data_IF_005285608290
#
_entry.id   IF_005285608290
#
_cell.length_a   1.000
_cell.length_b   1.000
_cell.length_c   1.000
_cell.angle_alpha   90.00
_cell.angle_beta   90.00
_cell.angle_gamma   90.00
#
_symmetry.space_group_name_H-M   'P 1'
#
loop_
_entity.id
_entity.type
_entity.pdbx_description
1 polymer ?
#
# COMPACT_ATOMS: atom_id res chain seq x y z
N UNK A 1 15.14 14.51 1.53
CA UNK A 1 13.65 15.02 1.34
C UNK A 1 13.21 15.45 -0.23
N UNK A 2 12.64 14.55 -1.08
CA UNK A 2 11.37 14.85 -1.66
C UNK A 2 12.57 15.92 -2.81
N UNK A 3 13.80 15.55 -3.58
CA UNK A 3 14.94 16.24 -4.29
C UNK A 3 15.31 17.52 -3.30
N UNK A 4 14.95 17.99 -2.25
CA UNK A 4 15.53 19.37 -1.47
C UNK A 4 16.83 18.58 -0.15
N UNK A 5 17.65 19.39 -0.07
CA UNK A 5 18.99 19.17 0.46
C UNK A 5 18.56 19.81 2.37
N UNK A 6 17.74 19.97 2.17
CA UNK A 6 17.29 20.73 3.88
C UNK A 6 15.56 21.38 3.76
N UNK A 7 15.16 21.10 5.33
CA UNK A 7 14.21 20.95 5.62
C UNK A 7 12.78 23.02 5.26
N UNK A 8 14.32 23.51 5.51
CA UNK A 8 14.37 25.27 5.48
C UNK A 8 14.05 25.13 3.35
N UNK A 9 15.26 24.60 2.91
CA UNK A 9 15.17 24.80 1.44
C UNK A 9 13.76 24.41 0.41
N UNK A 10 13.53 22.67 1.80
CA UNK A 10 11.84 22.08 0.96
C UNK A 10 10.66 23.15 0.66
N UNK A 11 10.91 23.78 2.63
CA UNK A 11 9.94 24.89 2.33
C UNK A 11 9.58 26.04 1.29
N UNK A 12 10.98 26.90 1.21
CA UNK A 12 11.26 27.87 0.22
C UNK A 12 10.66 27.34 -0.91
N UNK A 13 11.15 25.61 -1.60
CA UNK A 13 10.43 25.75 -2.66
C UNK A 13 9.08 25.10 -3.20
N UNK A 14 8.20 24.47 -1.87
CA UNK A 14 7.08 24.48 -1.90
C UNK A 14 6.34 25.67 -1.90
N UNK A 15 6.93 26.89 -1.19
CA UNK A 15 6.02 28.30 -1.18
C UNK A 15 6.57 28.60 -2.65
N UNK A 16 7.14 28.69 -3.69
CA UNK A 16 8.00 29.40 -4.53
C UNK A 16 6.79 28.05 -5.33
N UNK A 17 6.58 27.39 -5.76
CA UNK A 17 5.58 26.68 -6.27
C UNK A 17 3.86 26.55 -6.00
N UNK A 18 3.99 27.28 -4.93
CA UNK A 18 2.48 27.61 -4.56
C UNK A 18 2.08 29.19 -4.58
N UNK A 19 2.86 29.68 -5.15
CA UNK A 19 2.85 31.58 -4.81
C UNK A 19 2.77 32.02 -3.96
N UNK A 20 3.18 31.23 -2.95
CA UNK A 20 2.93 31.81 -1.58
C UNK A 20 4.19 32.10 -0.59
N UNK A 21 3.81 33.09 0.31
CA UNK A 21 4.86 33.63 0.96
C UNK A 21 5.41 32.33 1.78
N UNK A 22 7.09 32.82 2.36
CA UNK A 22 7.94 32.18 3.07
C UNK A 22 7.43 32.04 4.58
N UNK A 23 6.43 31.78 4.58
CA UNK A 23 5.85 31.39 6.60
C UNK A 23 6.41 30.24 7.12
N UNK A 24 7.30 30.85 8.13
CA UNK A 24 8.01 29.67 8.87
C UNK A 24 7.24 29.06 9.68
N UNK A 25 6.30 29.41 9.93
CA UNK A 25 5.21 28.56 10.98
C UNK A 25 3.82 28.06 9.98
N UNK A 26 4.11 27.83 8.76
CA UNK A 26 3.04 26.98 7.66
C UNK A 26 3.44 26.16 7.16
N UNK A 27 2.67 25.07 7.71
CA UNK A 27 2.38 23.59 7.84
C UNK A 27 1.72 23.25 6.27
N UNK A 28 2.73 23.02 5.08
CA UNK A 28 1.84 22.69 3.93
C UNK A 28 1.82 21.51 3.73
N UNK A 29 0.14 21.52 3.21
CA UNK A 29 -0.22 19.75 2.82
C UNK A 29 0.27 19.43 2.14
N UNK A 30 0.89 18.53 1.89
CA UNK A 30 1.75 17.66 0.78
C UNK A 30 1.22 16.88 0.47
N UNK A 31 0.68 16.87 -0.96
CA UNK A 31 -0.18 15.30 -1.13
C UNK A 31 0.69 14.21 -1.76
N UNK A 32 0.50 12.65 -1.68
CA UNK A 32 1.45 11.99 -2.14
C UNK A 32 0.16 11.47 -3.37
N UNK A 33 0.89 11.07 -4.44
CA UNK A 33 0.18 10.38 -5.29
C UNK A 33 1.12 8.75 -5.68
N UNK A 34 0.12 8.18 -5.05
CA UNK A 34 1.14 6.73 -5.41
C UNK A 34 0.72 5.88 -6.32
N UNK A 35 1.59 5.70 -7.49
CA UNK A 35 1.67 4.89 -9.10
C UNK A 35 1.53 3.28 -8.75
N UNK A 36 0.77 2.84 -8.87
CA UNK A 36 0.48 1.60 -8.75
C UNK A 36 1.09 0.59 -10.10
N UNK A 37 1.78 0.07 -9.99
CA UNK A 37 2.69 -0.87 -10.92
C UNK A 37 3.13 -0.04 -12.12
N UNK A 38 4.00 0.71 -12.13
CA UNK A 38 4.56 1.31 -13.48
C UNK A 38 5.53 0.68 -13.76
N UNK A 39 4.96 0.92 -15.45
CA UNK A 39 6.01 0.09 -16.43
C UNK A 39 6.62 0.88 -16.97
N UNK A 40 7.49 0.63 -18.05
CA UNK A 40 8.45 1.54 -18.74
C UNK A 40 8.24 0.70 -20.10
N UNK A 41 8.40 1.14 -21.48
CA UNK A 41 8.10 0.92 -22.54
C UNK A 41 10.14 0.97 -23.25
N UNK A 42 9.99 0.07 -23.55
CA UNK A 42 11.29 0.62 -24.39
C UNK A 42 11.40 1.96 -24.84
N UNK A 43 12.53 2.09 -25.74
CA UNK A 43 13.01 3.55 -26.26
C UNK A 43 11.92 3.58 -27.61
N UNK A 44 12.31 2.76 -28.33
CA UNK A 44 11.02 2.59 -29.62
C UNK A 44 10.09 2.73 -29.27
N UNK A 45 9.71 2.09 -28.17
CA UNK A 45 8.21 1.91 -28.22
C UNK A 45 7.50 3.88 -27.36
N UNK A 46 8.38 4.67 -27.20
CA UNK A 46 8.41 5.88 -26.34
C UNK A 46 7.06 6.80 -27.52
N UNK A 47 6.10 7.03 -26.74
CA UNK A 47 5.25 7.78 -27.39
C UNK A 47 6.32 9.74 -27.69
N UNK A 48 6.05 9.94 -28.76
CA UNK A 48 6.54 11.29 -29.13
C UNK A 48 6.18 12.23 -28.39
N UNK A 49 6.92 13.29 -27.53
CA UNK A 49 6.30 14.35 -27.08
C UNK A 49 5.45 15.39 -28.30
N UNK A 50 4.49 15.90 -27.89
CA UNK A 50 4.03 16.86 -28.54
C UNK A 50 4.54 18.13 -28.27
N UNK A 51 4.57 19.09 -29.51
CA UNK A 51 5.07 20.39 -29.25
C UNK A 51 4.85 21.12 -27.82
N UNK A 52 3.72 20.70 -27.95
CA UNK A 52 2.36 21.56 -26.37
C UNK A 52 3.06 20.91 -25.09
N UNK A 53 3.78 20.04 -25.14
CA UNK A 53 4.71 20.24 -23.86
C UNK A 53 6.23 20.57 -23.60
N UNK A 54 6.29 21.88 -22.75
CA UNK A 54 6.83 22.48 -22.41
C UNK A 54 7.64 21.84 -20.85
N UNK A 55 9.31 21.41 -21.43
CA UNK A 55 9.85 21.14 -20.74
C UNK A 55 9.97 21.22 -18.96
N UNK A 56 9.46 22.69 -18.64
CA UNK A 56 8.78 23.52 -16.74
C UNK A 56 7.35 22.43 -16.68
N UNK A 57 7.08 21.55 -17.26
CA UNK A 57 5.39 20.82 -17.01
C UNK A 57 6.10 20.04 -15.45
N UNK A 58 6.36 20.54 -14.16
CA UNK A 58 6.46 19.98 -12.92
C UNK A 58 5.45 19.56 -12.36
N UNK A 59 4.10 19.80 -13.22
CA UNK A 59 2.68 18.85 -12.23
C UNK A 59 2.44 18.61 -13.28
N UNK A 60 1.92 17.20 -13.12
CA UNK A 60 0.90 15.88 -13.89
C UNK A 60 -0.10 17.25 -14.87
N UNK A 61 0.57 16.79 -15.86
CA UNK A 61 -0.85 17.52 -17.35
C UNK A 61 -1.54 16.17 -17.95
N UNK A 62 -2.59 16.41 -17.33
CA UNK A 62 -3.63 15.61 -17.98
C UNK A 62 -4.09 15.91 -19.36
N UNK A 63 -4.74 15.14 -19.98
CA UNK A 63 -4.88 14.95 -21.41
C UNK A 63 -6.52 14.59 -21.59
N UNK A 64 -7.21 14.92 -21.96
CA UNK A 64 -8.84 14.82 -22.52
C UNK A 64 -9.37 14.36 -23.70
N UNK A 65 -9.55 13.12 -23.84
CA UNK A 65 -10.21 12.23 -25.02
C UNK A 65 -10.90 13.19 -25.71
N UNK A 66 -11.44 13.95 -25.45
CA UNK A 66 -12.55 14.57 -26.54
C UNK A 66 -11.44 15.68 -27.18
N UNK A 67 -10.52 16.10 -27.32
CA UNK A 67 -9.30 16.91 -27.96
C UNK A 67 -7.73 15.81 -28.40
N UNK A 68 -7.73 16.47 -29.86
CA UNK A 68 -6.94 15.90 -30.62
C UNK A 68 -5.58 15.49 -29.99
N UNK A 69 -4.77 16.45 -29.42
CA UNK A 69 -3.81 15.32 -28.66
C UNK A 69 -4.16 14.47 -27.78
N UNK A 70 -4.96 14.10 -26.70
CA UNK A 70 -5.52 13.54 -26.03
C UNK A 70 -5.86 12.33 -26.51
N UNK A 71 -6.49 12.48 -27.68
CA UNK A 71 -7.02 11.19 -28.64
C UNK A 71 -5.57 10.59 -29.04
N UNK A 72 -4.99 11.21 -29.44
CA UNK A 72 -3.61 11.04 -29.57
C UNK A 72 -2.23 9.69 -28.54
N UNK A 73 -2.75 10.72 -27.73
CA UNK A 73 -1.72 10.02 -26.73
C UNK A 73 -2.86 8.57 -26.00
N UNK A 74 -4.03 8.25 -26.16
CA UNK A 74 -4.70 7.68 -25.60
C UNK A 74 -5.06 6.80 -26.64
N UNK A 75 -4.89 6.66 -28.31
CA UNK A 75 -4.94 5.97 -28.86
C UNK A 75 -2.99 4.80 -29.34
N UNK A 76 -1.90 6.20 -28.61
CA UNK A 76 -0.58 5.56 -28.28
C UNK A 76 -0.28 4.45 -27.60
N UNK A 77 -1.16 4.92 -26.58
CA UNK A 77 -1.21 3.87 -25.57
C UNK A 77 -1.63 2.67 -25.83
N UNK A 78 -3.24 2.66 -25.81
CA UNK A 78 -3.90 1.76 -26.17
C UNK A 78 -3.28 0.47 -26.96
N UNK A 79 -2.70 0.90 -28.23
CA UNK A 79 -1.73 0.58 -29.47
C UNK A 79 -0.72 -0.18 -28.86
N UNK A 80 0.07 0.28 -28.32
CA UNK A 80 1.43 -0.51 -27.52
C UNK A 80 0.99 -1.27 -26.35
N UNK A 81 -0.17 -1.11 -25.79
CA UNK A 81 -0.27 -2.25 -24.93
C UNK A 81 -1.29 -3.43 -25.42
N UNK A 82 -1.89 -3.41 -26.73
CA UNK A 82 -2.27 -4.46 -27.19
C UNK A 82 -1.38 -5.14 -28.11
N UNK A 83 -0.20 -4.55 -28.30
CA UNK A 83 0.98 -4.92 -29.09
C UNK A 83 1.85 -5.96 -28.18
N UNK A 84 2.23 -5.21 -26.70
CA UNK A 84 2.68 -6.11 -26.10
C UNK A 84 1.89 -6.97 -24.74
N UNK A 85 0.34 -7.34 -24.97
CA UNK A 85 -0.31 -8.35 -24.95
C UNK A 85 -0.29 -9.84 -25.70
N UNK A 86 0.72 -9.27 -26.69
CA UNK A 86 1.17 -10.26 -27.94
C UNK A 86 2.53 -10.85 -27.58
N UNK A 87 3.59 -9.95 -26.79
CA UNK A 87 5.36 -10.23 -26.75
C UNK A 87 5.29 -10.40 -25.24
N UNK A 88 5.88 -11.59 -25.41
CA UNK A 88 6.48 -11.68 -23.98
C UNK A 88 7.92 -10.97 -23.25
N UNK A 89 7.76 -10.27 -22.12
CA UNK A 89 8.58 -9.63 -21.33
C UNK A 89 9.83 -9.37 -21.87
N UNK A 90 10.71 -8.89 -22.40
CA UNK A 90 12.28 -9.28 -22.39
C UNK A 90 12.89 -8.54 -20.96
N UNK A 91 13.93 -9.46 -20.40
CA UNK A 91 14.53 -9.43 -19.61
C UNK A 91 15.61 -8.25 -19.07
N UNK A 92 15.65 -7.44 -18.75
CA UNK A 92 16.68 -6.20 -18.17
C UNK A 92 17.65 -7.10 -17.30
N UNK A 93 18.80 -6.41 -17.71
CA UNK A 93 20.46 -7.34 -18.07
C UNK A 93 20.81 -7.45 -16.42
N UNK A 94 21.32 -8.65 -16.48
CA UNK A 94 21.55 -9.47 -15.39
C UNK A 94 22.72 -8.71 -14.54
N UNK A 95 22.77 -8.13 -13.42
CA UNK A 95 23.81 -8.24 -12.15
C UNK A 95 23.95 -9.47 -11.25
N UNK A 96 24.46 -10.25 -11.69
CA UNK A 96 24.79 -11.61 -10.74
C UNK A 96 25.04 -11.70 -9.60
N UNK A 97 23.75 -11.51 -9.18
CA UNK A 97 23.26 -11.58 -7.58
C UNK A 97 22.25 -12.45 -7.04
N UNK A 98 21.58 -12.88 -7.91
CA UNK A 98 19.65 -12.65 -7.96
C UNK A 98 19.82 -14.20 -8.38
N UNK A 99 18.85 -15.42 -7.88
CA UNK A 99 18.80 -16.47 -8.03
C UNK A 99 17.40 -15.93 -9.58
N UNK A 100 17.09 -17.09 -10.71
CA UNK A 100 16.79 -17.36 -12.16
C UNK A 100 15.74 -16.07 -12.28
N UNK A 101 14.94 -14.96 -12.28
CA UNK A 101 13.76 -14.27 -12.37
C UNK A 101 12.69 -15.30 -12.45
N UNK A 102 12.01 -15.36 -11.29
CA UNK A 102 10.88 -15.86 -11.06
C UNK A 102 9.79 -14.81 -11.55
N UNK A 103 8.53 -15.03 -12.68
CA UNK A 103 7.29 -14.61 -12.76
C UNK A 103 6.57 -14.74 -11.93
N UNK A 104 6.87 -13.67 -10.80
CA UNK A 104 5.85 -13.14 -9.69
C UNK A 104 4.73 -12.57 -10.46
N UNK A 105 3.19 -13.31 -10.58
CA UNK A 105 2.03 -12.01 -10.59
C UNK A 105 2.01 -11.02 -9.54
N UNK A 106 2.23 -10.11 -9.54
CA UNK A 106 2.08 -9.06 -8.24
C UNK A 106 0.87 -8.69 -7.65
N UNK A 107 0.27 -9.11 -7.10
CA UNK A 107 -1.12 -8.85 -6.41
C UNK A 107 -1.25 -7.26 -6.51
N UNK A 108 -1.94 -6.83 -7.95
CA UNK A 108 -2.30 -5.43 -7.96
C UNK A 108 -3.28 -4.79 -6.79
N UNK A 109 -2.41 -3.52 -6.59
CA UNK A 109 -3.28 -2.96 -5.01
C UNK A 109 -2.38 -3.23 -3.58
N UNK A 110 -0.93 -4.37 -3.74
CA UNK A 110 -0.54 -4.28 -2.39
C UNK A 110 0.46 -3.59 -2.01
N UNK A 111 0.53 -2.51 -2.46
CA UNK A 111 1.62 -0.91 -2.53
C UNK A 111 1.20 -0.44 -2.03
N UNK A 112 -0.22 0.09 -2.61
CA UNK A 112 -1.43 1.03 -2.06
C UNK A 112 -2.25 0.71 -1.13
N UNK A 113 -2.71 -0.52 -0.77
CA UNK A 113 -3.12 -1.04 0.71
C UNK A 113 -2.28 -1.03 1.69
N UNK A 114 -1.15 -1.47 1.69
CA UNK A 114 -0.13 -1.45 2.63
C UNK A 114 -0.22 0.28 3.30
N UNK A 115 0.12 1.18 2.38
CA UNK A 115 0.03 2.65 3.03
C UNK A 115 -1.17 3.01 3.39
N UNK A 116 -2.28 3.25 2.53
CA UNK A 116 -3.88 3.31 2.93
C UNK A 116 -4.11 2.87 4.24
N UNK A 117 -3.83 1.33 4.69
CA UNK A 117 -3.99 0.47 5.78
C UNK A 117 -3.05 1.08 6.95
N UNK A 118 -2.03 1.57 6.55
CA UNK A 118 -0.94 1.93 7.35
C UNK A 118 -1.42 3.38 8.00
N UNK A 119 -1.87 4.45 7.20
CA UNK A 119 -2.50 5.87 7.21
C UNK A 119 -3.98 5.77 8.05
N UNK A 120 -4.37 4.89 7.79
CA UNK A 120 -5.89 4.35 8.58
C UNK A 120 -6.19 4.26 9.48
N UNK A 121 -4.86 3.68 10.28
CA UNK A 121 -4.97 3.33 12.01
C UNK A 121 -3.55 4.25 12.07
N UNK A 122 -3.36 5.52 12.04
CA UNK A 122 -2.54 6.64 12.25
C UNK A 122 -0.98 6.07 13.07
N UNK A 123 -0.85 4.79 12.08
CA UNK A 123 0.89 4.61 11.85
C UNK A 123 0.95 3.90 13.22
N UNK A 124 -0.21 3.18 13.56
CA UNK A 124 -0.22 2.46 14.62
C UNK A 124 -0.39 0.77 14.56
N UNK A 125 0.16 -0.24 15.17
CA UNK A 125 -0.59 -1.65 15.65
C UNK A 125 -2.08 -1.32 16.51
N UNK A 126 -2.59 -2.16 15.84
CA UNK A 126 -4.12 -2.24 15.92
C UNK A 126 -4.21 -2.36 17.17
N UNK A 127 -3.62 -3.32 17.99
CA UNK A 127 -3.22 -4.31 19.51
C UNK A 127 -2.32 -3.48 19.82
N UNK A 128 -1.53 -3.11 19.93
CA UNK A 128 -0.20 -2.77 20.76
C UNK A 128 -0.05 -1.56 20.67
N UNK A 129 -0.23 -0.24 20.04
CA UNK A 129 -0.09 0.74 19.82
C UNK A 129 0.97 1.18 19.04
N UNK A 130 1.92 0.30 19.32
CA UNK A 130 3.21 0.26 18.45
C UNK A 130 3.76 1.24 17.32
N UNK A 131 4.58 2.12 17.22
CA UNK A 131 4.72 3.56 15.95
C UNK A 131 5.74 2.97 14.95
N UNK A 132 6.89 1.99 15.53
CA UNK A 132 7.91 2.45 14.86
C UNK A 132 7.32 1.10 13.57
N UNK A 133 7.62 2.45 12.63
CA UNK A 133 6.61 1.57 11.11
C UNK A 133 7.73 0.27 10.12
N UNK A 134 8.70 0.24 10.51
CA UNK A 134 9.80 -0.64 9.89
C UNK A 134 9.53 -1.72 10.77
N UNK A 135 8.54 -2.12 11.73
CA UNK A 135 8.18 -3.38 12.52
C UNK A 135 6.66 -3.44 12.46
N UNK A 136 6.08 -2.84 11.70
CA UNK A 136 4.30 -2.76 10.79
C UNK A 136 4.28 -3.34 9.79
N UNK A 137 3.12 -4.40 9.66
CA UNK A 137 2.66 -4.71 8.52
C UNK A 137 1.28 -4.90 8.59
N UNK A 138 0.80 -4.81 7.05
CA UNK A 138 -0.40 -4.93 6.63
C UNK A 138 -0.74 -5.95 6.34
N UNK A 139 -1.88 -6.63 7.37
CA UNK A 139 -2.15 -8.12 7.66
C UNK A 139 -3.53 -7.43 6.17
N UNK A 140 -3.91 -8.98 5.39
CA UNK A 140 -5.29 -8.91 4.51
C UNK A 140 -5.70 -10.09 6.34
N UNK A 141 -7.12 -9.62 6.16
CA UNK A 141 -7.87 -10.18 7.37
C UNK A 141 -8.38 -11.68 6.23
N UNK A 142 -8.95 -11.34 5.17
CA UNK A 142 -9.36 -12.46 4.76
C UNK A 142 -8.54 -12.25 3.46
N UNK A 143 -7.74 -13.38 3.38
CA UNK A 143 -6.44 -13.52 1.95
C UNK A 143 -6.69 -13.36 0.76
N UNK A 144 -6.02 -12.88 -0.11
CA UNK A 144 -6.62 -12.24 -1.66
C UNK A 144 -6.56 -13.75 -2.08
N UNK A 145 -6.19 -15.09 -1.95
CA UNK A 145 -6.13 -16.32 -2.64
C UNK A 145 -7.34 -16.70 -2.03
N UNK A 146 -8.36 -16.59 -0.62
CA UNK A 146 -9.58 -16.94 -0.77
C UNK A 146 -10.49 -16.07 -0.87
N UNK A 147 -10.74 -15.47 -2.01
CA UNK A 147 -11.17 -13.72 -2.57
C UNK A 147 -11.39 -12.32 -1.35
N UNK A 148 -10.19 -12.36 -0.78
CA UNK A 148 -10.11 -11.16 -0.32
C UNK A 148 -9.66 -10.13 -1.03
N UNK A 149 -10.18 -8.73 -0.92
CA UNK A 149 -10.00 -7.35 -1.82
C UNK A 149 -8.67 -6.93 -0.93
N UNK A 150 -7.88 -5.60 -1.70
CA UNK A 150 -7.36 -5.17 -1.39
C UNK A 150 -7.67 -3.91 -0.82
N UNK A 151 -8.91 -3.68 0.07
CA UNK A 151 -9.45 -3.00 0.57
C UNK A 151 -9.41 -2.89 2.23
N UNK A 152 -9.04 -1.00 2.43
CA UNK A 152 -8.54 -1.08 3.99
C UNK A 152 -9.97 -2.00 4.81
N UNK A 153 -10.71 -1.72 4.68
CA UNK A 153 -11.98 -2.28 5.52
C UNK A 153 -11.27 -4.26 5.18
N UNK A 154 -10.85 -4.85 4.74
CA UNK A 154 -10.32 -6.20 4.52
C UNK A 154 -8.27 -5.90 5.36
N UNK A 155 -8.31 -5.18 6.13
CA UNK A 155 -6.74 -4.51 6.41
C UNK A 155 -6.66 -4.06 8.37
N UNK A 156 -6.18 -4.57 9.08
CA UNK A 156 -5.25 -4.64 9.60
C UNK A 156 -3.86 -4.18 9.99
N UNK A 157 -3.34 -3.08 10.12
CA UNK A 157 -2.06 -2.55 10.89
C UNK A 157 -1.38 -3.49 12.09
N UNK A 158 -0.32 -4.76 11.93
CA UNK A 158 -0.27 -5.01 12.95
C UNK A 158 1.35 -5.49 13.22
N UNK A 159 1.88 -5.53 14.10
CA UNK A 159 3.30 -5.80 14.36
C UNK A 159 3.69 -6.72 13.94
N UNK A 160 4.72 -6.70 13.48
CA UNK A 160 5.46 -8.13 12.12
C UNK A 160 5.35 -9.83 13.10
N UNK A 161 5.48 -9.38 14.34
CA UNK A 161 5.06 -11.13 15.16
C UNK A 161 3.65 -11.30 15.14
N UNK A 162 2.75 -10.68 15.65
CA UNK A 162 1.35 -10.52 15.72
C UNK A 162 0.63 -10.78 14.19
N UNK A 163 1.32 -10.11 13.33
CA UNK A 163 0.77 -10.66 11.89
C UNK A 163 1.15 -11.75 11.65
N UNK A 164 2.64 -12.44 11.72
CA UNK A 164 2.53 -13.38 11.69
C UNK A 164 1.61 -14.89 12.05
N UNK A 165 1.32 -14.30 13.60
CA UNK A 165 0.38 -15.13 14.63
C UNK A 165 -1.07 -15.16 13.79
N UNK A 166 -1.70 -14.17 13.01
CA UNK A 166 -2.95 -13.75 12.81
C UNK A 166 -3.22 -14.57 11.20
N UNK A 167 -1.57 -14.22 10.28
CA UNK A 167 -2.03 -15.24 9.34
C UNK A 167 -2.37 -16.98 9.43
N UNK A 168 -1.37 -17.29 10.82
CA UNK A 168 -1.22 -18.80 11.23
C UNK A 168 -2.24 -19.37 11.98
N UNK A 169 -3.12 -18.53 12.22
CA UNK A 169 -4.34 -18.31 13.01
C UNK A 169 -4.58 -18.94 14.29
N UNK A 170 -3.22 -18.35 14.75
CA UNK A 170 -2.75 -18.16 16.26
C UNK A 170 -3.42 -17.10 16.90
N UNK A 171 -3.95 -16.06 16.42
CA UNK A 171 -4.81 -14.76 17.43
C UNK A 171 -6.18 -14.40 16.06
N UNK A 172 -6.63 -13.44 16.36
CA UNK A 172 -7.79 -13.19 15.78
C UNK A 172 -8.64 -12.12 16.45
N UNK A 173 -9.75 -11.38 15.76
CA UNK A 173 -11.10 -10.69 16.79
C UNK A 173 -12.07 -11.19 16.86
N UNK A 174 -12.14 -10.85 17.61
CA UNK A 174 -14.11 -11.07 17.70
C UNK A 174 -14.98 -10.11 17.38
N UNK A 175 -16.27 -10.36 17.01
CA UNK A 175 -17.20 -9.24 17.03
C UNK A 175 -17.25 -7.79 17.53
N UNK A 176 -16.79 -7.77 18.60
CA UNK A 176 -16.29 -6.61 19.11
C UNK A 176 -15.23 -6.17 18.95
N UNK A 177 -14.10 -6.48 17.83
CA UNK A 177 -13.35 -6.40 17.70
C UNK A 177 -12.07 -6.29 18.80
N UNK A 178 -12.11 -7.00 19.85
CA UNK A 178 -11.13 -7.51 20.46
C UNK A 178 -10.20 -8.54 20.55
N UNK A 179 -8.89 -8.34 21.25
CA UNK A 179 -8.13 -9.18 20.68
C UNK A 179 -8.14 -10.80 21.43
N UNK A 180 -8.19 -11.75 20.63
CA UNK A 180 -8.00 -12.98 20.77
C UNK A 180 -7.26 -13.76 20.76
N UNK A 181 -6.39 -14.61 21.38
CA UNK A 181 -5.41 -15.88 21.07
C UNK A 181 -5.97 -17.25 21.46
N UNK A 182 -5.22 -17.82 20.79
CA UNK A 182 -5.64 -19.21 20.69
C UNK A 182 -5.16 -19.86 21.64
N UNK A 183 -5.31 -21.14 22.43
CA UNK A 183 -5.04 -21.85 23.35
C UNK A 183 -3.82 -22.49 22.49
N UNK A 184 -3.98 -22.61 21.29
CA UNK A 184 -2.74 -23.67 20.63
C UNK A 184 -1.74 -23.04 20.60
N UNK A 185 -1.48 -21.57 20.77
CA UNK A 185 -0.17 -21.21 20.69
C UNK A 185 0.89 -21.47 21.77
N UNK A 186 0.10 -21.72 23.10
CA UNK A 186 1.19 -22.05 24.22
C UNK A 186 0.60 -23.63 24.11
N UNK A 187 -0.10 -24.65 23.49
CA UNK A 187 0.08 -26.32 23.42
C UNK A 187 1.21 -26.19 22.72
N UNK A 188 1.32 -25.55 21.18
CA UNK A 188 2.47 -26.07 20.28
C UNK A 188 3.85 -25.80 20.81
N UNK A 189 3.67 -24.48 21.51
CA UNK A 189 5.14 -23.52 21.42
C UNK A 189 5.88 -23.65 22.94
N UNK A 190 4.50 -24.08 24.11
CA UNK A 190 4.92 -23.97 24.98
C UNK A 190 5.52 -22.27 25.55
N UNK A 191 4.86 -21.31 24.82
CA UNK A 191 4.95 -20.30 25.04
C UNK A 191 3.96 -18.93 24.73
N UNK A 192 4.05 -17.97 24.60
CA UNK A 192 3.66 -17.24 23.89
C UNK A 192 2.92 -15.83 25.46
N UNK A 193 3.39 -16.12 26.31
CA UNK A 193 2.36 -15.47 27.74
C UNK A 193 2.90 -13.52 27.19
N UNK A 194 3.19 -13.29 26.67
CA UNK A 194 3.15 -11.81 26.22
C UNK A 194 2.07 -11.46 25.65
N UNK A 195 1.45 -12.51 24.59
CA UNK A 195 0.20 -11.93 23.43
C UNK A 195 -0.72 -12.46 24.34
N UNK A 196 -0.42 -13.33 25.23
CA UNK A 196 -1.95 -13.11 26.34
C UNK A 196 -2.32 -12.36 27.33
N UNK A 197 -1.60 -11.60 27.68
CA UNK A 197 -1.29 -10.57 28.00
C UNK A 197 -1.73 -9.60 27.60
N UNK A 198 -2.02 -9.37 26.10
CA UNK A 198 -2.64 -8.41 25.27
C UNK A 198 -4.45 -9.19 25.29
N UNK A 199 -4.72 -10.07 25.78
CA UNK A 199 -5.62 -10.96 25.25
C UNK A 199 -7.00 -10.12 25.80
N UNK A 200 -7.98 -10.08 24.78
CA UNK A 200 -9.29 -8.97 25.54
C UNK A 200 -9.35 -7.66 25.13
N UNK A 201 -7.85 -7.32 25.11
CA UNK A 201 -7.72 -5.64 24.59
C UNK A 201 -9.13 -5.52 23.38
N UNK A 202 -9.09 -3.90 23.26
CA UNK A 202 -9.60 -3.26 22.43
C UNK A 202 -9.14 -3.10 21.31
N UNK A 203 -9.09 -3.59 19.97
CA UNK A 203 -8.37 -3.15 18.92
C UNK A 203 -8.78 -1.35 18.87
N UNK A 204 -7.47 -0.49 18.52
CA UNK A 204 -7.74 0.41 17.78
C UNK A 204 -8.33 0.33 16.58
N UNK A 205 -9.14 1.16 16.22
CA UNK A 205 -10.26 0.75 14.59
C UNK A 205 -10.01 2.48 14.49
N UNK A 206 -9.87 2.37 12.82
CA UNK A 206 -9.74 3.25 11.99
C UNK A 206 -10.56 4.54 12.75
N UNK A 207 -10.61 6.27 12.36
CA UNK A 207 -11.37 6.80 12.44
C UNK A 207 -12.46 6.81 11.84
N UNK A 208 -13.13 6.17 10.71
CA UNK A 208 -13.71 6.44 9.59
C UNK A 208 -14.17 5.46 9.61
N UNK A 209 -15.20 5.25 10.13
CA UNK A 209 -16.40 3.79 9.94
C UNK A 209 -16.29 2.86 8.77
N UNK A 210 -16.29 3.84 7.42
CA UNK A 210 -16.36 3.07 6.25
C UNK A 210 -15.11 1.89 6.01
N UNK A 211 -13.90 2.46 6.98
CA UNK A 211 -12.15 1.92 6.90
C UNK A 211 -12.13 1.13 8.37
N UNK A 212 -13.10 0.74 8.80
CA UNK A 212 -12.83 0.11 9.87
C UNK A 212 -12.83 -1.95 9.31
N UNK A 213 -12.56 -2.92 9.88
CA UNK A 213 -12.46 -3.96 9.78
C UNK A 213 -13.74 -4.51 8.95
N UNK A 214 -13.86 -4.89 8.03
CA UNK A 214 -15.12 -5.84 7.50
C UNK A 214 -15.50 -6.77 8.73
N UNK A 215 -16.93 -6.80 9.14
CA UNK A 215 -17.34 -7.92 10.20
C UNK A 215 -17.29 -9.28 9.52
N UNK A 216 -17.47 -8.93 8.30
CA UNK A 216 -17.70 -10.72 7.07
C UNK A 216 -16.30 -11.41 7.17
N UNK A 217 -15.34 -10.55 6.53
CA UNK A 217 -13.92 -10.99 6.88
C UNK A 217 -13.15 -11.24 7.91
N UNK A 218 -13.76 -10.73 9.13
CA UNK A 218 -13.53 -10.92 10.70
C UNK A 218 -13.79 -12.63 10.72
N UNK A 219 -15.64 -12.75 10.18
CA UNK A 219 -15.62 -14.06 10.54
C UNK A 219 -15.59 -15.34 9.67
N UNK A 220 -15.02 -14.70 8.74
CA UNK A 220 -14.29 -15.70 7.95
C UNK A 220 -12.91 -15.99 8.11
N UNK A 221 -11.77 -14.88 8.38
CA UNK A 221 -10.80 -15.37 9.61
C UNK A 221 -11.27 -16.42 11.08
N UNK A 222 -12.13 -16.12 11.36
CA UNK A 222 -12.27 -16.78 12.69
C UNK A 222 -12.96 -17.93 12.16
N UNK A 223 -13.76 -18.57 11.30
CA UNK A 223 -14.04 -19.74 10.87
C UNK A 223 -13.24 -20.62 9.91
N UNK A 224 -12.75 -20.10 9.34
CA UNK A 224 -11.58 -20.64 8.61
C UNK A 224 -9.92 -20.69 8.33
N UNK A 225 -9.84 -19.72 9.47
CA UNK A 225 -8.29 -19.77 9.56
C UNK A 225 -7.71 -19.97 10.91
N UNK A 226 -8.67 -19.36 12.07
CA UNK A 226 -8.44 -19.33 13.30
C UNK A 226 -8.07 -20.65 14.01
N UNK A 227 -7.33 -20.70 15.34
CA UNK A 227 -7.47 -22.44 15.92
C UNK A 227 -7.53 -22.37 17.24
N UNK A 228 -9.06 -22.15 17.16
CA UNK A 228 -9.40 -21.97 18.51
C UNK A 228 -11.40 -22.04 18.35
#
# INVERSE_FOLDING_TARGET
MNGAESLEEMRRRVARYRREPVEYRTDYSIGCRILEQPFFWPRDLWIPIADRWAPSIVVGKSFDTGHADGRFFWDAVRERLAARSAAAPSPLDEVARYSTPRLVKPRLGQGTFRVAVTDSYDRRCAITGERTLPVLDAAHIRAYGAGGEHEVSNGLLLRTDIHKLFDRGYVTADPDFRFVVSPRLREDFQNGKHYYDLAGQDLRLPVQQRLRPDPEALDWHRQERFLG
#
